data_IF_048574416198
#
_entry.id   IF_048574416198
#
_cell.length_a   1.000
_cell.length_b   1.000
_cell.length_c   1.000
_cell.angle_alpha   90.00
_cell.angle_beta   90.00
_cell.angle_gamma   90.00
#
_symmetry.space_group_name_H-M   'P 1'
#
loop_
_entity.id
_entity.type
_entity.pdbx_description
1 polymer ?
#
# COMPACT_ATOMS: atom_id res chain seq x y z
N UNK A 1 7.91 12.55 22.74
CA UNK A 1 6.38 12.87 22.42
C UNK A 1 5.40 12.23 21.33
N UNK A 2 4.17 11.66 22.21
CA UNK A 2 3.29 11.25 20.81
C UNK A 2 3.05 11.70 19.69
N UNK A 3 3.88 11.07 18.61
CA UNK A 3 3.74 12.20 17.18
C UNK A 3 1.58 12.08 17.45
N UNK A 4 1.25 13.20 16.41
CA UNK A 4 0.03 13.81 15.72
C UNK A 4 -0.15 12.25 15.45
N UNK A 5 -2.04 11.75 15.77
CA UNK A 5 -2.52 10.38 15.30
C UNK A 5 -2.63 10.40 13.56
N UNK A 6 -2.80 11.37 12.68
CA UNK A 6 -2.42 11.39 11.80
C UNK A 6 -1.35 11.94 10.96
N UNK A 7 -0.28 12.55 11.57
CA UNK A 7 1.07 12.80 11.21
C UNK A 7 1.29 12.09 9.48
N UNK A 8 1.13 11.08 9.73
CA UNK A 8 1.45 10.47 8.19
C UNK A 8 0.79 10.73 6.99
N UNK A 9 -0.46 10.99 7.22
CA UNK A 9 -1.30 11.12 6.64
C UNK A 9 -1.45 13.20 6.08
N UNK A 10 -1.13 13.36 6.80
CA UNK A 10 -0.64 14.64 6.72
C UNK A 10 0.07 15.07 6.06
N UNK A 11 1.94 14.15 6.23
CA UNK A 11 2.72 14.42 5.65
C UNK A 11 2.84 14.15 4.04
N UNK A 12 1.61 13.16 3.94
CA UNK A 12 1.66 12.43 2.57
C UNK A 12 0.65 13.10 1.65
N UNK A 13 -0.55 13.93 2.05
CA UNK A 13 -1.41 14.76 1.36
C UNK A 13 -0.96 16.04 1.24
N UNK A 14 0.89 16.73 2.04
CA UNK A 14 1.72 17.93 1.51
C UNK A 14 2.18 17.46 0.20
N UNK A 15 2.98 15.54 0.22
CA UNK A 15 3.49 15.52 -0.68
C UNK A 15 2.82 15.57 -2.26
N UNK A 16 1.33 14.88 -1.97
CA UNK A 16 0.35 14.98 -2.41
C UNK A 16 -0.19 16.50 -3.74
N UNK A 17 -0.13 17.28 -2.58
CA UNK A 17 -0.32 18.48 -2.99
C UNK A 17 0.73 19.20 -4.36
N UNK A 18 2.06 18.98 -4.01
CA UNK A 18 3.18 19.17 -5.11
C UNK A 18 2.71 18.06 -6.33
N UNK A 19 2.23 17.35 -6.47
CA UNK A 19 2.13 16.37 -7.44
C UNK A 19 0.31 16.60 -8.11
N UNK A 20 -0.40 17.02 -7.55
CA UNK A 20 -1.87 17.20 -7.92
C UNK A 20 -2.83 18.43 -7.11
N UNK A 21 -3.50 18.75 -8.22
CA UNK A 21 -4.54 20.02 -7.34
C UNK A 21 -5.05 19.45 -6.49
N UNK A 22 -5.67 17.97 -6.41
CA UNK A 22 -6.70 17.45 -6.23
C UNK A 22 -6.34 16.52 -4.75
N UNK A 23 -5.07 16.24 -3.41
CA UNK A 23 -4.61 15.92 -2.91
C UNK A 23 -5.67 14.54 -2.02
N UNK A 24 -7.11 15.30 -1.87
CA UNK A 24 -7.83 14.20 -1.22
C UNK A 24 -8.84 13.63 -2.09
N UNK A 25 -8.76 13.46 -2.89
CA UNK A 25 -8.91 12.37 -3.78
C UNK A 25 -8.29 10.80 -3.07
N UNK A 26 -7.41 11.05 -2.89
CA UNK A 26 -6.19 9.86 -2.39
C UNK A 26 -6.78 9.47 -0.96
N UNK A 27 -7.67 10.05 -0.54
CA UNK A 27 -8.01 9.90 0.85
C UNK A 27 -9.59 9.59 1.02
N UNK A 28 -9.68 8.28 2.43
CA UNK A 28 -10.81 8.04 2.91
C UNK A 28 -11.00 8.62 4.46
N UNK A 29 -12.26 8.86 4.29
CA UNK A 29 -12.66 9.25 6.08
C UNK A 29 -13.89 7.94 6.31
N UNK A 30 -13.55 7.15 7.57
CA UNK A 30 -14.52 6.35 7.89
C UNK A 30 -15.71 7.15 8.65
N UNK A 31 -17.00 6.46 7.94
CA UNK A 31 -18.27 7.65 8.19
C UNK A 31 -19.26 6.17 8.17
N UNK A 32 -20.24 6.10 9.39
CA UNK A 32 -21.08 5.31 9.62
C UNK A 32 -20.34 3.62 9.51
N UNK A 33 -19.31 3.40 9.93
CA UNK A 33 -18.50 2.30 9.30
C UNK A 33 -18.11 1.99 8.10
N UNK A 34 -18.27 2.78 7.28
CA UNK A 34 -18.11 2.67 5.59
C UNK A 34 -16.77 3.71 5.57
N UNK A 35 -15.84 3.14 4.54
CA UNK A 35 -14.82 4.22 3.86
C UNK A 35 -15.26 5.11 2.99
N UNK A 36 -15.43 6.47 3.21
CA UNK A 36 -15.96 7.28 1.65
C UNK A 36 -14.66 8.20 1.29
N UNK A 37 -14.68 8.23 0.25
CA UNK A 37 -14.19 9.27 -0.72
C UNK A 37 -14.47 10.51 0.19
N UNK A 38 -13.13 11.57 0.37
CA UNK A 38 -13.46 13.06 0.52
C UNK A 38 -14.18 13.98 -1.02
N UNK A 39 -14.50 15.06 -0.85
CA UNK A 39 -14.77 15.49 -2.42
C UNK A 39 -14.13 16.66 -2.17
N UNK A 40 -13.77 17.03 -1.25
CA UNK A 40 -13.42 18.56 -1.02
C UNK A 40 -12.07 18.29 -0.24
N UNK A 41 -11.25 19.60 -0.30
CA UNK A 41 -9.98 19.33 0.68
C UNK A 41 -10.16 18.78 2.59
N UNK A 42 -9.37 17.98 2.74
CA UNK A 42 -9.09 17.55 4.15
C UNK A 42 -8.71 18.05 5.56
N UNK A 43 -10.05 18.05 6.23
CA UNK A 43 -8.77 18.79 7.26
C UNK A 43 -9.37 17.38 8.33
N UNK A 44 -7.92 17.03 8.97
CA UNK A 44 -7.78 16.17 9.66
C UNK A 44 -8.36 15.83 11.40
N UNK A 45 -9.42 15.89 11.12
CA UNK A 45 -10.16 15.98 13.00
C UNK A 45 -9.56 14.76 13.89
N UNK A 46 -8.91 14.96 15.01
CA UNK A 46 -9.13 14.20 15.57
C UNK A 46 -9.43 12.94 16.30
N UNK A 47 -10.64 12.99 16.50
CA UNK A 47 -12.04 12.14 16.74
C UNK A 47 -12.71 11.06 15.32
N UNK A 48 -12.20 11.51 14.19
CA UNK A 48 -12.15 10.94 12.70
C UNK A 48 -10.86 9.60 12.25
N UNK A 49 -11.06 9.05 11.52
CA UNK A 49 -10.75 7.79 11.10
C UNK A 49 -10.42 8.53 9.59
N UNK A 50 -8.97 8.70 9.09
CA UNK A 50 -8.79 8.43 7.73
C UNK A 50 -7.69 7.48 7.33
N UNK A 51 -7.72 7.13 6.14
CA UNK A 51 -6.72 6.33 5.45
C UNK A 51 -6.37 6.96 3.54
N UNK A 52 -5.28 6.51 3.49
CA UNK A 52 -5.33 6.79 1.71
C UNK A 52 -5.92 5.60 1.11
N UNK A 53 -6.70 5.63 -0.23
CA UNK A 53 -7.60 4.85 -0.61
C UNK A 53 -6.74 3.85 -0.90
N UNK A 54 -6.88 2.96 -1.03
CA UNK A 54 -6.38 1.62 -1.45
C UNK A 54 -6.50 2.29 -3.08
N UNK A 55 -5.67 1.48 -3.35
CA UNK A 55 -5.03 1.90 -5.32
C UNK A 55 -4.75 0.21 -5.76
N UNK A 56 -5.26 0.07 -6.60
CA UNK A 56 -4.68 -0.78 -7.56
C UNK A 56 -4.00 -0.69 -8.65
N UNK A 57 -3.04 -1.18 -8.96
CA UNK A 57 -1.72 -2.09 -10.29
C UNK A 57 -2.85 -2.78 -10.93
N UNK A 58 -2.54 -2.95 -12.44
CA UNK A 58 -3.08 -3.67 -13.76
C UNK A 58 -1.85 -3.80 -14.22
N UNK A 59 -1.13 -4.99 -14.56
CA UNK A 59 -0.64 -5.95 -15.73
C UNK A 59 -1.16 -6.42 -16.33
N UNK A 60 -1.29 -6.14 -17.50
CA UNK A 60 -1.97 -7.06 -18.51
C UNK A 60 -3.78 -7.30 -18.00
N UNK A 61 -4.55 -8.02 -17.85
CA UNK A 61 -5.75 -8.31 -17.54
C UNK A 61 -5.79 -8.38 -15.97
N UNK A 62 -4.63 -8.65 -15.27
CA UNK A 62 -4.51 -9.01 -13.86
C UNK A 62 -4.43 -7.68 -13.19
N UNK A 63 -5.39 -7.75 -12.05
CA UNK A 63 -5.74 -6.16 -10.65
C UNK A 63 -5.57 -6.64 -9.55
N UNK A 64 -4.18 -6.31 -8.82
CA UNK A 64 -3.48 -6.45 -7.64
C UNK A 64 -3.80 -5.33 -6.99
N UNK A 65 -4.03 -5.01 -5.35
CA UNK A 65 -3.80 -3.63 -4.68
C UNK A 65 -2.29 -3.70 -5.04
N UNK A 66 -1.75 -1.97 -4.36
CA UNK A 66 -0.59 -1.63 -4.66
C UNK A 66 0.26 -2.01 -3.94
N UNK A 67 1.28 -2.46 -3.59
CA UNK A 67 2.42 -2.53 -2.99
C UNK A 67 2.95 -1.76 -2.14
N UNK A 68 2.74 -2.15 -1.04
CA UNK A 68 3.38 -1.62 0.39
C UNK A 68 4.35 -0.38 -0.19
N UNK A 69 4.24 0.97 0.01
CA UNK A 69 5.42 1.57 -0.77
C UNK A 69 5.45 2.73 0.89
N UNK A 70 6.61 3.70 0.55
CA UNK A 70 6.95 4.78 2.00
C UNK A 70 5.36 5.34 2.56
N UNK A 71 5.08 5.63 1.79
CA UNK A 71 3.57 6.22 2.55
C UNK A 71 2.80 4.97 3.83
N UNK A 72 2.82 3.72 3.41
CA UNK A 72 2.46 2.64 4.37
C UNK A 72 3.37 2.02 4.89
N UNK A 73 4.14 2.66 5.22
CA UNK A 73 5.56 1.35 6.12
C UNK A 73 5.35 1.47 7.58
N UNK A 74 4.04 2.67 8.39
CA UNK A 74 3.41 2.18 9.28
C UNK A 74 2.82 0.73 9.32
N UNK A 75 2.42 0.15 8.66
CA UNK A 75 1.51 -1.30 8.65
C UNK A 75 2.60 -2.09 8.62
N UNK A 76 3.72 -1.68 8.10
CA UNK A 76 5.05 -2.77 8.66
C UNK A 76 5.69 -2.69 9.91
N UNK A 77 4.94 -2.85 10.74
CA UNK A 77 5.03 -2.91 12.58
C UNK A 77 6.76 -4.17 12.55
N UNK A 78 7.51 -3.89 13.46
CA UNK A 78 8.51 -4.48 13.80
C UNK A 78 8.09 -5.81 13.93
N UNK A 79 8.61 -7.03 13.25
CA UNK A 79 7.99 -8.24 13.13
C UNK A 79 6.65 -8.66 12.92
N UNK A 80 6.37 -7.57 12.22
CA UNK A 80 5.41 -8.65 11.00
C UNK A 80 5.28 -9.00 10.18
N UNK A 81 4.31 -9.92 9.71
CA UNK A 81 4.80 -10.44 8.67
C UNK A 81 4.14 -9.66 7.34
N UNK A 82 4.78 -10.12 5.92
CA UNK A 82 4.88 -9.09 5.33
C UNK A 82 4.80 -10.35 3.54
N UNK A 83 4.30 -10.39 2.82
CA UNK A 83 4.06 -10.84 1.71
C UNK A 83 4.85 -10.99 0.39
N UNK A 84 5.28 -11.14 -0.31
CA UNK A 84 5.78 -11.04 -1.77
C UNK A 84 5.67 -11.84 -2.68
N UNK A 85 5.50 -11.23 -4.01
CA UNK A 85 5.38 -12.36 -4.86
C UNK A 85 6.47 -12.92 -5.44
N UNK A 86 6.01 -14.76 -5.81
CA UNK A 86 7.19 -15.70 -6.28
C UNK A 86 6.31 -16.43 -7.22
N UNK A 87 7.84 -16.52 -7.91
CA UNK A 87 7.54 -17.80 -9.23
C UNK A 87 8.09 -18.81 -9.17
N UNK A 88 8.03 -20.57 -9.01
CA UNK A 88 8.55 -21.40 -8.99
C UNK A 88 8.18 -22.10 -9.60
N UNK A 89 9.15 -22.55 -10.17
CA UNK A 89 8.83 -23.38 -11.46
C UNK A 89 7.62 -23.50 -12.93
N UNK A 90 7.68 -21.65 -12.85
CA UNK A 90 6.52 -20.87 -13.62
C UNK A 90 5.23 -21.22 -12.95
N UNK A 91 5.34 -21.25 -11.45
CA UNK A 91 3.71 -21.10 -10.76
C UNK A 91 3.82 -20.20 -9.84
N UNK A 92 2.76 -19.62 -9.83
CA UNK A 92 2.53 -18.09 -9.70
C UNK A 92 2.01 -18.42 -7.98
N UNK A 93 2.87 -17.91 -7.47
CA UNK A 93 3.20 -17.99 -5.35
C UNK A 93 3.26 -16.91 -4.72
N UNK A 94 3.22 -16.71 -3.01
CA UNK A 94 4.14 -16.05 -2.65
C UNK A 94 5.10 -16.39 -1.71
N UNK A 95 5.91 -15.42 -1.24
CA UNK A 95 6.38 -16.09 -0.30
C UNK A 95 6.49 -14.92 1.16
N UNK A 96 6.34 -15.60 2.67
CA UNK A 96 6.67 -14.89 3.86
C UNK A 96 7.79 -14.48 4.30
N UNK A 97 8.18 -13.37 4.84
CA UNK A 97 8.92 -12.99 5.80
C UNK A 97 8.62 -11.70 6.78
N UNK A 98 9.60 -11.46 7.83
CA UNK A 98 9.27 -10.19 8.92
C UNK A 98 9.64 -9.06 8.59
N UNK A 99 9.44 -7.94 8.93
CA UNK A 99 9.23 -7.14 8.82
C UNK A 99 10.51 -6.70 10.01
N UNK A 100 11.93 -5.86 9.63
CA UNK A 100 12.88 -5.98 10.74
C UNK A 100 13.26 -4.35 10.20
N UNK A 101 12.76 -4.13 9.06
CA UNK A 101 13.40 -2.61 8.43
C UNK A 101 14.68 -2.83 8.03
N UNK A 102 15.48 -4.49 8.16
CA UNK A 102 17.10 -4.44 7.18
C UNK A 102 17.26 -4.28 5.94
N UNK A 103 18.52 -4.17 5.43
CA UNK A 103 18.74 -3.54 4.18
C UNK A 103 17.74 -4.42 3.10
N UNK A 104 17.45 -5.60 3.56
CA UNK A 104 17.20 -6.80 2.33
C UNK A 104 15.38 -6.31 2.44
N UNK A 105 14.97 -5.86 3.65
CA UNK A 105 13.08 -5.34 3.80
C UNK A 105 13.48 -4.04 2.94
N UNK A 106 14.10 -3.21 3.48
CA UNK A 106 14.05 -2.09 2.36
C UNK A 106 13.85 -1.37 0.31
N UNK A 107 15.14 -3.04 0.36
CA UNK A 107 15.54 -3.08 -1.46
C UNK A 107 14.27 -3.85 -1.96
N UNK A 108 13.36 -4.85 -1.05
CA UNK A 108 12.09 -5.17 -1.20
C UNK A 108 10.85 -4.32 -1.34
N UNK A 109 10.93 -3.23 -0.60
CA UNK A 109 10.21 -1.96 -0.23
C UNK A 109 10.16 -1.10 -1.11
N UNK A 110 11.67 -0.76 -1.95
CA UNK A 110 12.03 0.02 -2.95
C UNK A 110 11.89 -0.58 -4.35
N UNK A 111 11.86 -2.07 -4.26
CA UNK A 111 11.17 -2.82 -5.65
C UNK A 111 9.69 -3.49 -5.98
N UNK A 112 8.85 -2.39 -4.82
CA UNK A 112 7.53 -2.61 -4.56
C UNK A 112 7.16 -4.13 -5.00
N UNK A 113 7.41 -5.05 -3.97
CA UNK A 113 6.96 -6.17 -3.77
C UNK A 113 6.06 -6.62 -2.53
N UNK A 114 6.57 -5.92 -1.89
CA UNK A 114 6.17 -5.80 -0.33
C UNK A 114 4.34 -5.50 -0.51
N UNK A 115 3.56 -7.10 0.46
CA UNK A 115 2.00 -7.02 -0.03
C UNK A 115 1.63 -7.31 1.95
N UNK A 116 0.21 -6.91 2.04
CA UNK A 116 0.06 -7.11 3.37
C UNK A 116 -0.83 -8.06 3.92
N UNK A 117 -1.12 -8.96 2.24
CA UNK A 117 -1.60 -10.05 2.49
C UNK A 117 -1.45 -11.05 1.20
N UNK A 118 -1.19 -12.52 1.56
CA UNK A 118 -0.79 -13.56 0.47
C UNK A 118 -1.55 -13.31 -0.65
N UNK A 119 -2.87 -13.12 -0.93
CA UNK A 119 -3.45 -13.50 -2.45
C UNK A 119 -2.78 -12.03 -3.03
N UNK A 120 -3.27 -11.10 -2.43
CA UNK A 120 -2.32 -9.65 -3.38
C UNK A 120 -0.75 -10.01 -3.79
N UNK A 121 0.19 -10.57 -3.22
CA UNK A 121 1.65 -11.55 -3.41
C UNK A 121 0.85 -11.94 -4.19
N UNK A 122 0.34 -13.44 -4.38
CA UNK A 122 -0.80 -14.12 -5.53
C UNK A 122 -0.54 -13.58 -7.08
N UNK A 123 -1.35 -12.60 -6.67
CA UNK A 123 -1.96 -11.31 -7.69
C UNK A 123 -0.79 -10.81 -8.40
N UNK A 124 0.07 -10.47 -7.76
CA UNK A 124 0.97 -9.91 -8.56
C UNK A 124 2.25 -10.89 -8.51
N UNK A 125 2.09 -11.79 -8.77
CA UNK A 125 3.25 -13.33 -9.22
C UNK A 125 2.40 -13.60 -10.43
N UNK A 126 0.92 -13.31 -10.30
CA UNK A 126 0.19 -14.11 -11.54
C UNK A 126 0.33 -12.98 -12.95
N UNK A 127 0.40 -11.77 -12.43
CA UNK A 127 0.35 -10.60 -12.90
C UNK A 127 1.78 -10.26 -13.72
N UNK A 128 2.48 -11.04 -13.47
CA UNK A 128 4.06 -10.91 -13.64
C UNK A 128 4.33 -12.22 -14.58
N UNK A 129 3.87 -13.06 -14.46
CA UNK A 129 3.85 -14.28 -15.55
C UNK A 129 3.37 -13.81 -16.84
N UNK A 130 2.06 -13.21 -16.49
CA UNK A 130 1.19 -12.99 -17.70
C UNK A 130 2.62 -12.37 -18.57
N UNK A 131 3.08 -11.52 -18.16
CA UNK A 131 4.10 -10.76 -19.47
C UNK A 131 4.97 -11.66 -20.03
N UNK A 132 5.19 -12.97 -19.62
CA UNK A 132 6.00 -14.04 -20.38
C UNK A 132 5.41 -15.29 -21.01
N UNK A 133 3.84 -15.16 -20.64
CA UNK A 133 2.86 -15.98 -21.74
C UNK A 133 2.59 -15.48 -22.82
N UNK A 134 3.51 -15.39 -23.85
CA UNK A 134 3.07 -15.70 -25.25
C UNK A 134 2.98 -16.87 -25.67
#
# INVERSE_FOLDING_TARGET
MPKHIHADLISEYARLSHVTDRPWEYFEELFCNEWRQLYDEVTFYSDRKYRLKPRTVKIGEIEFPEPVGNSDLFKLGEGNDYFMPSIRNGVPDYLISHWSGCVTDLGRLNAGIIHLDRESAKLHAKALISLTSK
#
